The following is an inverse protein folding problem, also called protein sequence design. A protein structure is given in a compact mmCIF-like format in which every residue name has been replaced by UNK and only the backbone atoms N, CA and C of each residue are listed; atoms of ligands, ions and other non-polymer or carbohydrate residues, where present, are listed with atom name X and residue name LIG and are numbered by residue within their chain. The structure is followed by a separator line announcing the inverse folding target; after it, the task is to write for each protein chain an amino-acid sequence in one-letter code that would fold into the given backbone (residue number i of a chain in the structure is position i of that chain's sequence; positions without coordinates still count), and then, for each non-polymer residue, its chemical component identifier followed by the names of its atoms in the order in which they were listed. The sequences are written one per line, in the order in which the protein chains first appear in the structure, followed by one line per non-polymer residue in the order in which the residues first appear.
data_IF_398530037420
#
_entry.id   IF_398530037420
#
_cell.length_a   1.000
_cell.length_b   1.000
_cell.length_c   1.000
_cell.angle_alpha   90.00
_cell.angle_beta   90.00
_cell.angle_gamma   90.00
#
_symmetry.space_group_name_H-M   'P 1'
#
loop_
_entity.id
_entity.type
_entity.pdbx_description
1 polymer ?
#
# COMPACT_ATOMS: atom_id res chain seq x y z
N UNK A 1 -6.62 5.93 -13.05
CA UNK A 1 -5.86 6.66 -11.62
C UNK A 1 -6.26 6.04 -10.53
N UNK A 2 -7.60 6.33 -10.09
CA UNK A 2 -7.58 5.53 -8.50
C UNK A 2 -7.08 4.09 -8.44
N UNK A 3 -7.11 2.90 -9.77
CA UNK A 3 -6.87 1.71 -9.48
C UNK A 3 -5.64 1.66 -8.68
N UNK A 4 -4.44 1.79 -9.25
CA UNK A 4 -2.86 2.09 -9.26
C UNK A 4 -2.76 2.29 -7.90
N UNK A 5 -3.80 3.37 -6.84
CA UNK A 5 -3.40 3.35 -5.60
C UNK A 5 -3.93 2.20 -4.20
N UNK A 6 -4.44 1.10 -5.07
CA UNK A 6 -5.20 -0.04 -4.63
C UNK A 6 -4.52 -0.87 -5.17
N UNK A 7 -4.33 -0.94 -6.21
CA UNK A 7 -3.82 -2.46 -6.93
C UNK A 7 -1.96 -2.42 -7.07
N UNK A 8 -0.95 -3.47 -6.15
CA UNK A 8 -0.02 -3.35 -6.58
C UNK A 8 0.56 -3.00 -8.24
N UNK A 9 1.54 -2.63 -8.57
CA UNK A 9 2.21 -1.72 -9.75
C UNK A 9 2.34 -3.48 -10.87
N UNK A 10 2.86 -4.11 -10.62
CA UNK A 10 3.11 -5.14 -11.46
C UNK A 10 1.65 -6.06 -11.65
N UNK A 11 0.93 -6.13 -10.68
CA UNK A 11 -0.68 -6.66 -11.14
C UNK A 11 -1.66 -5.62 -12.17
N UNK A 12 -1.33 -4.34 -11.80
CA UNK A 12 -2.22 -3.50 -12.31
C UNK A 12 -1.58 -2.82 -14.11
N UNK A 13 -0.13 -3.21 -13.94
CA UNK A 13 0.62 -2.69 -15.47
C UNK A 13 -0.04 -3.71 -16.11
N UNK A 14 0.20 -5.31 -15.63
CA UNK A 14 -0.55 -6.50 -16.17
C UNK A 14 -1.75 -6.23 -16.79
N UNK A 15 -2.54 -6.09 -15.94
CA UNK A 15 -4.16 -6.39 -16.30
C UNK A 15 -4.42 -5.18 -17.39
N UNK A 16 -3.53 -3.70 -17.53
CA UNK A 16 -3.60 -2.61 -18.52
C UNK A 16 -3.48 -3.35 -20.02
N UNK A 17 -1.80 -3.65 -19.58
CA UNK A 17 -1.29 -4.60 -21.10
C UNK A 17 -2.33 -5.36 -21.71
N UNK A 18 -3.00 -6.09 -21.17
CA UNK A 18 -3.61 -7.31 -21.47
C UNK A 18 -5.17 -6.97 -22.07
N UNK A 19 -5.20 -5.87 -21.99
CA UNK A 19 -6.97 -5.24 -22.22
C UNK A 19 -7.63 -5.91 -20.94
N UNK A 20 -7.15 -6.37 -19.76
CA UNK A 20 -8.82 -6.79 -18.88
C UNK A 20 -9.65 -5.55 -18.82
N UNK A 21 -10.82 -5.84 -18.76
CA UNK A 21 -11.87 -5.04 -19.26
C UNK A 21 -12.55 -3.76 -17.67
N UNK A 22 -11.80 -4.46 -17.03
CA UNK A 22 -12.19 -4.12 -15.40
C UNK A 22 -10.94 -4.15 -14.50
N UNK A 23 -10.22 -3.56 -14.62
CA UNK A 23 -8.87 -3.75 -13.64
C UNK A 23 -8.64 -3.07 -12.75
N UNK A 24 -10.01 -2.42 -12.40
CA UNK A 24 -10.53 -2.06 -10.85
C UNK A 24 -11.19 -2.82 -10.00
N UNK A 25 -11.41 -3.93 -10.42
CA UNK A 25 -12.38 -5.52 -9.91
C UNK A 25 -11.50 -6.22 -9.50
N UNK A 26 -10.40 -6.43 -9.89
CA UNK A 26 -9.23 -7.25 -9.68
C UNK A 26 -9.08 -8.43 -8.56
N UNK A 27 -9.67 -7.45 -7.68
CA UNK A 27 -9.89 -7.51 -5.84
C UNK A 27 -11.09 -7.98 -5.39
N UNK A 28 -12.45 -7.67 -6.74
CA UNK A 28 -13.43 -7.95 -5.98
C UNK A 28 -14.30 -6.79 -5.92
N UNK A 29 -15.51 -6.26 -6.41
CA UNK A 29 -16.56 -5.04 -6.54
C UNK A 29 -16.34 -4.82 -4.70
N UNK A 30 -16.32 -5.55 -3.71
CA UNK A 30 -16.79 -5.36 -2.08
C UNK A 30 -15.48 -5.11 -1.98
N UNK A 31 -14.06 -4.94 -1.94
CA UNK A 31 -12.85 -4.64 -2.06
C UNK A 31 -12.49 -3.28 -2.69
N UNK A 32 -13.07 -3.22 -3.81
CA UNK A 32 -12.93 -1.68 -4.41
C UNK A 32 -14.16 -0.91 -3.86
N UNK A 33 -15.20 -1.06 -3.41
CA UNK A 33 -16.03 -0.60 -3.02
C UNK A 33 -15.90 0.09 -1.47
N UNK A 34 -15.44 -0.71 -0.68
CA UNK A 34 -14.66 -0.38 0.41
C UNK A 34 -13.45 0.71 0.58
N UNK A 35 -12.87 0.45 -0.62
CA UNK A 35 -11.67 1.05 -1.17
C UNK A 35 -12.14 2.79 -1.49
N UNK A 36 -13.15 3.04 -2.18
CA UNK A 36 -13.50 4.51 -2.56
C UNK A 36 -14.23 4.77 -1.34
N UNK A 37 -15.08 4.69 -0.84
CA UNK A 37 -15.83 4.84 0.30
C UNK A 37 -14.77 5.48 1.71
N UNK A 38 -13.83 4.64 1.45
CA UNK A 38 -12.66 5.56 2.49
C UNK A 38 -11.98 6.50 2.06
N UNK A 39 -11.55 6.39 0.77
CA UNK A 39 -10.67 7.01 -0.12
C UNK A 39 -11.79 8.56 0.11
N UNK A 40 -12.38 8.30 -0.30
CA UNK A 40 -13.58 9.74 -0.52
C UNK A 40 -13.75 10.21 1.12
N UNK A 41 -13.77 9.35 2.36
CA UNK A 41 -13.89 10.06 3.42
C UNK A 41 -12.68 10.54 3.78
N UNK A 42 -11.19 9.72 3.44
CA UNK A 42 -9.85 10.80 3.98
C UNK A 42 -9.72 12.06 3.15
N UNK A 43 -10.36 11.81 2.44
CA UNK A 43 -10.08 13.57 1.24
C UNK A 43 -11.19 14.79 1.83
N UNK A 44 -12.30 14.16 2.01
CA UNK A 44 -12.99 15.05 3.12
C UNK A 44 -12.78 15.37 4.09
N UNK A 45 -11.08 14.86 4.70
CA UNK A 45 -11.60 14.72 6.24
C UNK A 45 -9.73 15.44 6.11
N UNK A 46 -9.18 16.06 4.69
CA UNK A 46 -7.97 15.78 4.85
C UNK A 46 -7.53 17.62 5.91
N UNK A 47 -7.99 17.93 6.38
CA UNK A 47 -7.56 19.29 7.07
C UNK A 47 -7.78 18.79 8.60
N UNK A 48 -8.36 17.65 8.93
CA UNK A 48 -7.98 17.27 10.35
C UNK A 48 -7.12 16.86 10.84
N UNK A 49 -6.95 17.42 12.45
CA UNK A 49 -5.77 16.27 13.24
C UNK A 49 -5.78 15.09 13.06
N UNK A 50 -4.72 13.97 13.06
CA UNK A 50 -4.92 12.80 13.07
C UNK A 50 -5.10 12.27 14.40
N UNK A 51 -6.61 11.32 14.25
CA UNK A 51 -6.82 11.03 15.70
C UNK A 51 -7.19 9.43 15.41
N UNK A 52 -7.61 9.18 16.85
CA UNK A 52 -7.87 7.30 16.93
C UNK A 52 -9.69 6.83 16.52
N UNK A 53 -10.45 7.99 16.38
CA UNK A 53 -11.46 7.54 15.56
C UNK A 53 -11.10 7.91 14.51
N UNK A 54 -10.64 8.92 13.70
CA UNK A 54 -10.48 8.50 12.15
C UNK A 54 -9.95 8.30 11.32
N UNK A 55 -8.84 7.33 12.11
CA UNK A 55 -8.10 6.42 12.01
C UNK A 55 -9.48 4.81 11.81
N UNK A 56 -9.92 4.81 12.97
CA UNK A 56 -10.86 3.87 13.25
C UNK A 56 -11.80 3.80 11.88
N UNK A 57 -12.64 4.93 11.94
CA UNK A 57 -13.70 5.01 10.92
C UNK A 57 -13.05 4.65 9.43
N UNK A 58 -11.96 5.28 9.19
CA UNK A 58 -11.24 5.18 7.96
C UNK A 58 -11.30 3.68 7.88
N UNK A 59 -10.46 3.10 8.64
CA UNK A 59 -10.12 1.35 8.53
C UNK A 59 -11.82 0.14 8.72
N UNK A 60 -12.82 0.89 8.93
CA UNK A 60 -14.36 0.75 9.17
C UNK A 60 -14.41 0.75 8.03
N UNK A 61 -14.45 1.33 7.03
CA UNK A 61 -15.04 2.08 5.87
C UNK A 61 -13.54 0.95 4.47
N UNK A 62 -12.99 1.19 5.13
CA UNK A 62 -11.98 -0.05 3.65
C UNK A 62 -12.51 -1.66 4.08
N UNK A 63 -13.35 -2.06 5.40
CA UNK A 63 -13.58 -3.38 5.88
C UNK A 63 -14.75 -3.99 5.45
N UNK A 64 -15.82 -2.27 5.31
CA UNK A 64 -17.61 -2.46 5.13
C UNK A 64 -18.24 -3.45 4.56
N UNK A 65 -17.43 -3.83 3.32
CA UNK A 65 -18.16 -4.47 2.65
C UNK A 65 -17.90 -6.13 2.27
N UNK A 66 -16.39 -6.23 3.11
CA UNK A 66 -15.71 -7.74 3.42
C UNK A 66 -15.57 -8.39 4.11
N UNK A 67 -16.03 -7.86 5.15
CA UNK A 67 -16.70 -8.18 6.24
C UNK A 67 -16.78 -7.65 7.90
N UNK A 68 -17.05 -8.74 9.14
CA UNK A 68 -17.05 -8.28 10.11
C UNK A 68 -15.80 -7.46 10.56
N UNK A 69 -15.26 -6.74 11.88
CA UNK A 69 -14.63 -6.67 12.17
C UNK A 69 -13.80 -5.31 12.00
N UNK A 70 -14.32 -4.53 11.07
CA UNK A 70 -13.58 -3.10 10.98
C UNK A 70 -13.96 -2.41 12.29
N UNK A 71 -12.86 -1.80 12.53
CA UNK A 71 -12.25 -1.19 13.27
C UNK A 71 -12.11 -1.77 14.98
N UNK A 72 -12.02 -2.59 14.77
CA UNK A 72 -11.88 -3.35 16.07
C UNK A 72 -10.17 -4.21 16.13
N UNK A 73 -9.58 -3.73 16.95
CA UNK A 73 -8.19 -3.98 17.85
C UNK A 73 -7.92 -5.63 17.72
N UNK A 74 -6.94 -5.89 17.24
CA UNK A 74 -6.98 -7.02 16.87
C UNK A 74 -6.30 -7.49 18.64
N UNK A 75 -6.70 -8.71 18.51
CA UNK A 75 -6.28 -9.53 19.81
C UNK A 75 -5.55 -11.23 19.34
N UNK A 76 -5.32 -11.30 18.01
CA UNK A 76 -4.62 -12.62 17.78
C UNK A 76 -3.16 -12.12 17.53
N UNK A 77 -2.27 -12.80 17.44
CA UNK A 77 -0.58 -12.46 16.56
C UNK A 77 -1.71 -12.15 15.31
N UNK A 78 -0.24 -11.63 15.09
CA UNK A 78 0.32 -11.05 13.65
C UNK A 78 1.09 -11.32 12.77
N UNK A 79 1.26 -11.72 11.08
CA UNK A 79 2.34 -12.10 10.80
C UNK A 79 2.25 -11.59 9.29
N UNK A 80 3.21 -11.05 8.58
CA UNK A 80 3.46 -10.46 7.00
C UNK A 80 4.31 -11.79 6.80
N UNK A 81 3.74 -12.48 5.45
CA UNK A 81 4.25 -12.93 5.07
C UNK A 81 4.97 -12.43 3.33
N UNK A 82 6.79 -12.47 3.72
CA UNK A 82 6.96 -12.01 1.99
C UNK A 82 7.06 -13.48 1.48
N UNK A 83 5.99 -13.29 -0.01
CA UNK A 83 6.67 -14.40 -0.80
C UNK A 83 7.80 -14.81 -1.44
N UNK A 84 9.24 -14.18 -1.16
CA UNK A 84 10.15 -14.61 -1.34
C UNK A 84 11.49 -14.26 -0.11
N UNK A 85 12.37 -15.02 -0.24
CA UNK A 85 13.42 -14.38 1.19
C UNK A 85 13.58 -13.17 1.19
N UNK A 86 13.68 -12.69 2.82
CA UNK A 86 14.12 -11.46 2.93
C UNK A 86 15.81 -11.17 3.03
N UNK A 87 16.08 -9.81 1.81
CA UNK A 87 17.18 -9.38 1.90
C UNK A 87 18.14 -9.48 3.60
N UNK A 88 19.31 -9.64 3.34
CA UNK A 88 20.40 -9.15 4.49
C UNK A 88 19.76 -7.43 4.90
N UNK A 89 19.70 -6.58 3.70
CA UNK A 89 19.58 -5.17 4.08
C UNK A 89 17.55 -5.11 4.86
N UNK A 90 16.92 -5.68 4.16
CA UNK A 90 15.46 -5.83 4.77
C UNK A 90 15.71 -6.80 6.39
N UNK A 91 16.37 -7.35 5.91
CA UNK A 91 16.30 -7.91 7.67
C UNK A 91 16.55 -6.86 8.84
N UNK A 92 17.22 -6.02 7.86
CA UNK A 92 18.32 -5.11 8.93
C UNK A 92 17.38 -3.80 9.41
N UNK A 93 16.48 -3.74 8.19
CA UNK A 93 15.43 -2.71 8.44
C UNK A 93 14.08 -3.36 9.47
N UNK A 94 14.06 -4.30 9.40
CA UNK A 94 13.33 -5.52 10.21
C UNK A 94 13.57 -5.20 11.61
N UNK A 95 14.44 -5.58 11.72
CA UNK A 95 15.26 -5.32 13.28
C UNK A 95 15.65 -4.25 13.60
N UNK A 96 15.49 -3.15 13.15
CA UNK A 96 15.80 -1.82 13.27
C UNK A 96 14.42 -1.83 14.03
N UNK A 97 13.27 -1.85 13.38
CA UNK A 97 12.28 -1.59 14.14
C UNK A 97 11.62 -2.23 15.40
N UNK A 98 11.09 -0.97 16.57
CA UNK A 98 11.25 -2.23 17.07
C UNK A 98 9.59 -2.62 17.96
N UNK A 99 9.01 -2.38 16.94
CA UNK A 99 7.67 -2.87 16.63
C UNK A 99 7.60 -4.53 16.09
N UNK A 100 8.65 -4.73 15.21
CA UNK A 100 8.95 -6.02 14.21
C UNK A 100 9.64 -6.79 14.76
N UNK A 101 9.79 -8.40 14.44
CA UNK A 101 10.50 -9.02 14.77
C UNK A 101 10.80 -10.61 13.56
N UNK A 102 12.01 -10.17 12.49
CA UNK A 102 12.01 -11.85 11.62
C UNK A 102 11.46 -13.02 12.59
N UNK A 103 10.64 -13.62 11.29
CA UNK A 103 10.48 -14.81 11.60
C UNK A 103 11.24 -15.78 11.10
N UNK A 104 12.21 -17.07 11.74
CA UNK A 104 12.73 -17.46 11.02
C UNK A 104 12.75 -18.36 10.13
N UNK A 105 13.79 -18.21 9.12
CA UNK A 105 13.59 -19.38 8.06
C UNK A 105 13.42 -20.45 8.66
N UNK A 106 11.82 -21.64 7.99
CA UNK A 106 12.11 -23.01 8.34
C UNK A 106 10.77 -22.70 9.70
N UNK A 107 10.38 -22.11 10.16
CA UNK A 107 9.04 -21.87 11.12
C UNK A 107 8.29 -22.51 10.30
N UNK A 108 7.49 -23.74 10.96
CA UNK A 108 6.10 -24.25 10.70
C UNK A 108 4.57 -23.03 10.83
N UNK A 109 4.02 -22.92 9.68
CA UNK A 109 4.34 -23.18 8.32
C UNK A 109 4.53 -23.17 7.22
N UNK A 110 5.97 -21.92 7.81
CA UNK A 110 6.24 -20.97 6.33
C UNK A 110 7.31 -22.11 5.55
N UNK A 111 6.93 -22.78 4.30
CA UNK A 111 7.67 -23.07 3.08
C UNK A 111 9.04 -22.41 3.28
N UNK A 112 10.38 -23.66 2.99
CA UNK A 112 11.45 -23.10 2.94
C UNK A 112 11.62 -21.57 1.90
N UNK A 113 12.41 -20.69 2.14
CA UNK A 113 12.60 -19.72 1.24
C UNK A 113 11.92 -18.48 1.20
N UNK A 114 10.90 -18.79 2.03
CA UNK A 114 9.48 -17.49 2.58
C UNK A 114 10.08 -17.15 3.67
N UNK A 115 10.77 -15.60 3.22
CA UNK A 115 10.62 -14.67 4.69
C UNK A 115 9.19 -14.37 5.41
N UNK A 116 9.57 -14.21 6.70
CA UNK A 116 8.08 -13.50 7.40
C UNK A 116 8.84 -12.56 8.11
N UNK A 117 7.63 -11.75 8.75
CA UNK A 117 7.86 -10.43 9.72
C UNK A 117 6.94 -10.76 10.73
N UNK A 118 6.62 -11.18 12.01
CA UNK A 118 6.16 -11.04 13.33
C UNK A 118 6.02 -9.42 13.66
N UNK A 119 4.53 -9.09 13.84
CA UNK A 119 4.10 -7.82 14.42
C UNK A 119 4.07 -8.26 15.86
N UNK A 120 5.08 -7.31 16.65
CA UNK A 120 5.12 -7.65 18.26
C UNK A 120 4.21 -7.34 19.08
N UNK A 121 3.21 -6.43 18.71
CA UNK A 121 2.25 -6.16 19.41
C UNK A 121 1.19 -6.60 19.68
N UNK A 122 0.42 -7.17 21.07
CA UNK A 122 -0.34 -8.50 21.00
C UNK A 122 -1.67 -7.80 21.77
N UNK A 123 -1.51 -7.04 23.07
CA UNK A 123 -2.11 -6.38 23.74
C UNK A 123 -3.11 -5.31 23.27
N UNK A 124 -4.57 -5.26 23.10
CA UNK A 124 -5.30 -4.51 22.58
C UNK A 124 -5.10 -2.76 23.46
N UNK A 125 -4.28 -3.05 24.73
CA UNK A 125 -3.85 -1.57 25.86
C UNK A 125 -3.08 -0.90 25.03
N UNK A 126 -1.67 -1.68 25.17
CA UNK A 126 -0.86 -1.56 24.27
C UNK A 126 -0.72 -0.78 22.73
N UNK A 127 -2.02 -1.72 21.99
CA UNK A 127 -1.53 -1.36 20.78
C UNK A 127 -2.63 0.58 20.63
N UNK A 128 -3.51 0.27 21.75
CA UNK A 128 -4.50 1.87 21.32
C UNK A 128 -3.32 2.96 22.15
N UNK A 129 -2.66 2.70 23.04
CA UNK A 129 -1.63 3.80 23.49
C UNK A 129 -0.28 4.04 22.40
N UNK A 130 -0.36 3.38 21.72
CA UNK A 130 1.00 3.10 20.24
C UNK A 130 -0.17 3.73 19.15
N UNK A 131 -0.82 3.70 19.09
CA UNK A 131 -1.82 4.84 18.26
C UNK A 131 -2.06 6.14 18.99
N UNK A 132 -2.78 6.14 20.01
CA UNK A 132 -2.54 7.69 20.58
C UNK A 132 -1.11 8.16 20.67
N UNK A 133 -0.06 7.41 21.14
CA UNK A 133 1.35 7.97 20.57
C UNK A 133 1.58 8.64 19.36
N UNK A 134 1.03 7.62 18.12
CA UNK A 134 0.89 7.93 16.54
C UNK A 134 0.44 9.14 16.18
N UNK A 135 -0.68 9.56 16.85
CA UNK A 135 -1.50 10.55 16.62
C UNK A 135 -0.97 11.95 17.11
N UNK A 136 -0.47 11.81 18.61
CA UNK A 136 0.71 12.66 19.10
C UNK A 136 2.15 13.19 18.31
N UNK A 137 2.75 12.37 17.99
CA UNK A 137 3.66 12.50 16.95
C UNK A 137 3.30 12.97 15.70
N UNK A 138 2.64 12.71 15.24
CA UNK A 138 1.98 12.89 14.00
C UNK A 138 1.41 14.36 13.84
N UNK A 139 0.83 14.82 14.47
CA UNK A 139 -0.12 16.08 14.74
C UNK A 139 1.17 17.36 14.89
N UNK A 140 2.18 16.96 15.70
CA UNK A 140 3.67 17.78 16.57
C UNK A 140 4.37 17.64 15.13
N UNK A 141 4.97 16.89 14.02
CA UNK A 141 5.64 16.65 13.57
C UNK A 141 4.73 17.58 12.01
N UNK A 142 3.79 16.97 12.05
CA UNK A 142 2.76 17.99 10.77
C UNK A 142 3.42 19.59 10.64
N UNK A 143 2.74 19.95 12.64
CA UNK A 143 3.21 21.81 12.82
C UNK A 143 4.34 22.46 12.62
N UNK A 144 5.63 21.29 12.66
CA UNK A 144 6.84 21.56 12.87
C UNK A 144 7.57 22.38 11.46
N UNK A 145 7.72 23.78 11.55
CA UNK A 145 8.16 24.24 10.52
C UNK A 145 9.45 23.67 9.64
N UNK A 146 9.41 23.64 8.68
CA UNK A 146 10.30 22.89 7.53
C UNK A 146 10.35 21.36 7.33
N UNK A 147 9.10 20.57 7.79
CA UNK A 147 8.89 19.22 8.03
C UNK A 147 8.93 18.88 6.52
N UNK A 148 9.54 17.90 5.73
CA UNK A 148 9.43 17.64 5.01
C UNK A 148 7.76 16.61 4.74
N UNK A 149 6.67 16.95 4.00
CA UNK A 149 5.75 16.18 3.51
C UNK A 149 5.50 15.07 2.77
N UNK A 150 6.46 14.30 2.51
CA UNK A 150 7.11 13.10 1.35
C UNK A 150 7.77 11.98 2.88
N UNK A 151 8.50 12.65 3.62
CA UNK A 151 8.80 12.18 4.82
C UNK A 151 7.68 11.61 5.77
N UNK A 152 7.41 12.96 6.33
CA UNK A 152 5.47 13.15 7.14
C UNK A 152 5.15 11.67 7.19
N UNK A 153 4.56 11.06 5.32
CA UNK A 153 3.54 10.64 4.99
C UNK A 153 3.98 9.09 5.00
N UNK A 154 5.44 8.92 4.77
CA UNK A 154 6.05 7.73 4.54
C UNK A 154 6.44 7.06 5.99
N UNK A 155 6.64 7.82 7.06
CA UNK A 155 6.97 7.55 7.98
C UNK A 155 5.73 7.51 9.12
N UNK A 156 4.18 7.98 8.89
CA UNK A 156 3.24 8.32 9.17
C UNK A 156 2.31 6.18 8.93
N UNK A 157 2.86 6.32 7.42
CA UNK A 157 2.80 5.08 6.66
C UNK A 157 2.69 3.78 7.68
N UNK A 158 4.31 3.70 7.89
CA UNK A 158 5.16 2.45 8.63
C UNK A 158 4.99 2.39 9.70
N UNK A 159 4.62 3.76 10.20
CA UNK A 159 4.38 3.84 11.97
C UNK A 159 3.14 2.74 12.24
N UNK A 160 2.11 3.45 11.36
CA UNK A 160 1.02 2.46 11.67
C UNK A 160 1.12 1.28 11.15
N UNK A 161 2.16 0.95 9.87
CA UNK A 161 1.46 -0.37 9.52
C UNK A 161 2.57 -1.31 10.27
N UNK A 162 3.34 -1.05 11.29
CA UNK A 162 4.22 -1.07 12.27
C UNK A 162 3.58 -1.78 13.42
N UNK A 163 2.94 -1.09 14.12
CA UNK A 163 1.52 -1.40 15.18
C UNK A 163 0.45 -2.09 14.88
N UNK A 164 0.02 -2.16 13.37
CA UNK A 164 -0.62 -3.58 12.63
C UNK A 164 -1.91 -3.67 13.96
N UNK A 165 -2.57 -2.41 14.08
CA UNK A 165 -3.73 -2.16 15.55
C UNK A 165 -4.66 -3.14 14.78
N UNK A 166 -5.60 -3.80 13.50
CA UNK A 166 -5.97 -4.48 13.14
C UNK A 166 -5.87 -5.83 13.08
N UNK A 167 -6.94 -6.54 12.76
CA UNK A 167 -7.12 -7.87 12.13
C UNK A 167 -6.65 -7.82 10.27
N UNK A 168 -7.07 -7.63 9.99
CA UNK A 168 -6.60 -7.55 8.43
C UNK A 168 -6.76 -6.00 7.67
N UNK A 169 -6.45 -5.54 6.34
CA UNK A 169 -6.98 -4.13 6.23
C UNK A 169 -5.78 -3.11 6.45
N UNK A 170 -5.21 -3.68 7.61
CA UNK A 170 -3.79 -2.65 8.02
C UNK A 170 -2.81 -2.14 6.58
N UNK A 171 -2.59 -2.75 5.73
CA UNK A 171 -2.02 -2.01 4.61
C UNK A 171 -2.73 -1.46 3.44
N UNK A 172 -3.69 -1.49 3.72
CA UNK A 172 -4.88 -0.49 2.62
C UNK A 172 -4.87 0.74 3.29
N UNK A 173 -5.12 1.21 4.98
CA UNK A 173 -5.19 1.72 5.65
C UNK A 173 -3.81 2.77 5.81
N UNK A 174 -3.11 1.89 5.83
CA UNK A 174 -1.68 2.55 6.13
C UNK A 174 -1.36 3.61 4.98
N UNK A 175 -1.65 3.00 3.52
CA UNK A 175 -1.74 3.78 2.52
C UNK A 175 -2.54 5.06 2.41
N UNK A 176 -3.41 4.84 2.59
CA UNK A 176 -4.91 6.22 2.54
C UNK A 176 -4.62 6.99 3.62
N UNK A 177 -3.74 6.46 4.94
CA UNK A 177 -3.14 7.73 5.56
C UNK A 177 -2.36 8.40 5.25
N UNK A 178 -0.71 7.64 4.43
CA UNK A 178 -0.16 8.26 3.57
C UNK A 178 -0.53 9.43 2.67
N UNK A 179 -1.58 8.57 1.73
CA UNK A 179 -2.54 9.57 0.61
C UNK A 179 -2.55 10.99 1.57
N UNK A 180 -3.86 10.64 2.64
CA UNK A 180 -4.51 11.89 3.15
C UNK A 180 -3.25 13.01 3.75
N UNK A 181 -1.68 12.08 4.26
CA UNK A 181 -1.00 13.29 4.59
C UNK A 181 -0.66 13.79 3.41
N UNK A 182 -0.21 13.08 2.00
CA UNK A 182 0.52 13.95 0.97
C UNK A 182 -0.59 15.05 0.35
N UNK A 183 -1.92 14.61 0.49
CA UNK A 183 -3.13 15.32 0.14
C UNK A 183 -3.16 16.53 0.85
N UNK A 184 -3.55 16.97 2.30
CA UNK A 184 -3.43 17.64 3.23
C UNK A 184 -2.47 18.84 2.81
N UNK A 185 -0.74 18.34 2.60
CA UNK A 185 -0.17 19.37 1.51
C UNK A 185 0.26 19.72 0.37
N UNK A 186 -1.11 19.21 -0.55
CA UNK A 186 -1.70 19.76 -1.54
C UNK A 186 -0.67 19.06 -2.58
N UNK A 187 -0.12 17.75 -2.03
CA UNK A 187 0.77 17.05 -3.42
C UNK A 187 -0.85 15.59 -3.76
N UNK A 188 0.10 14.95 -4.73
CA UNK A 188 -0.72 13.94 -5.52
C UNK A 188 -0.40 12.90 -3.98
N UNK A 189 -1.42 11.77 -4.56
CA UNK A 189 -1.27 10.44 -3.80
C UNK A 189 -0.11 9.78 -4.62
N UNK A 190 0.71 8.73 -3.76
CA UNK A 190 1.61 8.36 -4.55
C UNK A 190 1.21 7.07 -4.42
N UNK A 191 1.56 6.47 -6.01
CA UNK A 191 1.65 5.04 -6.55
C UNK A 191 2.77 4.00 -6.47
N UNK A 192 2.75 3.09 -5.70
CA UNK A 192 3.60 2.88 -4.98
C UNK A 192 4.15 1.65 -5.81
N UNK A 193 5.80 0.67 -6.43
CA UNK A 193 5.68 -0.08 -6.97
C UNK A 193 5.72 -1.31 -6.71
N UNK A 194 6.12 -1.61 -5.26
CA UNK A 194 5.86 -2.72 -4.51
C UNK A 194 5.71 -1.98 -2.97
N UNK A 195 3.68 -2.56 -2.87
CA UNK A 195 3.46 -2.50 -1.36
C UNK A 195 4.15 -2.73 -0.03
N UNK A 196 4.77 -4.28 -0.29
CA UNK A 196 5.83 -4.50 0.94
C UNK A 196 7.22 -4.13 1.24
N UNK A 197 7.52 -3.05 0.65
CA UNK A 197 8.35 -2.32 0.83
C UNK A 197 8.41 -1.40 1.98
N UNK A 198 7.30 -1.35 2.32
CA UNK A 198 6.64 -0.31 3.87
C UNK A 198 7.77 -0.71 4.88
N UNK A 199 7.53 -2.14 5.16
CA UNK A 199 8.17 -2.22 6.34
C UNK A 199 9.57 -2.80 6.20
N UNK A 200 9.62 -3.46 4.82
CA UNK A 200 11.00 -3.92 4.64
C UNK A 200 12.45 -3.03 3.97
N UNK A 201 12.11 -2.13 3.76
CA UNK A 201 12.97 -0.47 3.63
C UNK A 201 13.02 0.23 4.17
N UNK A 202 14.34 1.17 4.99
CA UNK A 202 14.43 2.36 5.47
C UNK A 202 13.50 3.74 5.49
N UNK A 203 13.46 4.15 6.37
CA UNK A 203 12.26 5.75 6.23
C UNK A 203 12.84 6.12 5.36
N UNK A 204 14.18 6.54 5.09
CA UNK A 204 14.50 7.08 3.60
C UNK A 204 14.88 6.86 2.37
N UNK A 205 14.62 5.47 2.53
CA UNK A 205 14.35 4.55 1.08
C UNK A 205 12.87 4.62 0.50
N UNK A 206 11.95 4.79 1.71
CA UNK A 206 10.55 4.70 1.93
C UNK A 206 10.41 6.02 1.65
N UNK A 207 10.92 7.37 1.95
CA UNK A 207 10.37 8.69 1.43
C UNK A 207 10.78 8.60 -0.13
N UNK A 208 11.79 8.11 -0.27
CA UNK A 208 12.16 8.32 -1.50
C UNK A 208 11.28 7.96 -2.99
N UNK A 209 11.04 6.19 -1.96
CA UNK A 209 9.85 5.59 -3.48
C UNK A 209 8.37 6.62 -2.95
N UNK A 210 7.82 7.17 -1.61
CA UNK A 210 6.39 8.02 -1.61
C UNK A 210 6.77 9.34 -2.43
N UNK A 211 7.92 9.74 -2.64
CA UNK A 211 8.18 10.89 -3.51
C UNK A 211 8.00 10.57 -5.02
N UNK A 212 8.66 9.59 -5.06
CA UNK A 212 8.96 9.29 -6.45
C UNK A 212 7.37 8.55 -7.46
N UNK A 213 6.80 8.02 -6.71
CA UNK A 213 5.19 7.61 -6.56
C UNK A 213 3.97 9.04 -6.54
N UNK A 214 4.50 9.98 -5.83
CA UNK A 214 3.65 10.89 -5.95
C UNK A 214 4.05 11.58 -7.23
N UNK A 215 5.09 12.05 -7.68
CA UNK A 215 5.17 12.79 -8.95
C UNK A 215 4.88 11.55 -10.22
N UNK A 216 4.75 10.68 -10.09
CA UNK A 216 4.41 9.73 -11.36
C UNK A 216 2.47 9.63 -11.26
N UNK A 217 2.13 9.62 -9.98
CA UNK A 217 0.92 10.46 -9.87
C UNK A 217 0.46 11.18 -10.86
N UNK A 218 1.03 12.38 -10.93
CA UNK A 218 0.49 13.67 -10.90
C UNK A 218 1.12 13.95 -12.61
N UNK A 219 2.22 13.52 -13.27
CA UNK A 219 2.87 13.12 -14.58
C UNK A 219 1.74 12.10 -15.39
N UNK A 220 1.30 11.00 -15.22
CA UNK A 220 0.14 10.28 -15.21
C UNK A 220 -1.16 11.07 -15.30
N UNK A 221 -1.66 11.76 -14.32
CA UNK A 221 -2.97 12.75 -13.96
C UNK A 221 -2.78 14.11 -15.32
N UNK A 222 -1.74 14.66 -15.60
CA UNK A 222 -1.53 15.45 -16.23
C UNK A 222 -1.72 14.91 -17.95
N UNK A 223 -0.95 13.98 -18.05
CA UNK A 223 -1.47 12.93 -19.31
C UNK A 223 -2.66 12.66 -19.69
N UNK A 224 -3.66 12.11 -18.30
CA UNK A 224 -4.64 11.85 -18.61
C UNK A 224 -5.22 13.34 -18.93
N UNK A 225 -5.16 14.39 -18.66
CA UNK A 225 -5.72 15.59 -18.70
C UNK A 225 -5.11 16.14 -20.62
N UNK A 226 -4.05 15.60 -20.78
CA UNK A 226 -3.74 15.89 -22.23
C UNK A 226 -4.54 15.19 -23.34
N UNK A 227 -4.46 13.98 -23.02
CA UNK A 227 -5.04 13.38 -24.21
C UNK A 227 -6.62 12.82 -23.66
N UNK A 228 -7.55 13.35 -22.60
CA UNK A 228 -8.78 13.50 -22.49
C UNK A 228 -9.69 12.62 -22.28
N UNK A 229 -10.52 12.58 -22.42
CA UNK A 229 -11.83 11.75 -21.48
C UNK A 229 -11.97 10.30 -22.27
N UNK A 230 -11.22 10.16 -23.54
CA UNK A 230 -11.21 8.84 -24.29
C UNK A 230 -9.86 8.47 -23.96
N UNK A 231 -8.86 8.78 -23.74
CA UNK A 231 -7.60 8.30 -23.44
C UNK A 231 -7.83 6.96 -23.22
N UNK A 232 -7.06 5.82 -23.84
CA UNK A 232 -6.27 4.66 -23.51
C UNK A 232 -5.61 4.55 -22.09
N UNK A 233 -5.60 3.51 -20.88
CA UNK A 233 -5.30 3.06 -20.13
C UNK A 233 -3.63 3.36 -20.40
N UNK A 234 -3.44 2.42 -21.18
CA UNK A 234 -2.19 1.88 -21.69
C UNK A 234 -1.35 3.23 -21.95
N UNK A 235 -1.84 4.07 -23.03
CA UNK A 235 -1.26 5.35 -23.06
C UNK A 235 -1.39 6.47 -22.00
N UNK A 236 -1.94 6.54 -21.04
CA UNK A 236 -2.28 7.51 -19.72
C UNK A 236 -0.88 6.78 -19.08
N UNK A 237 -0.62 5.52 -19.09
CA UNK A 237 0.31 5.05 -17.78
C UNK A 237 1.32 4.76 -18.32
N UNK A 238 1.62 5.06 -20.10
CA UNK A 238 3.05 5.05 -20.66
C UNK A 238 3.42 3.63 -20.69
N UNK A 239 2.40 2.61 -21.50
CA UNK A 239 2.65 0.94 -21.05
C UNK A 239 2.54 0.78 -22.60
N UNK A 240 3.11 1.51 -23.68
CA UNK A 240 2.68 1.46 -25.08
C UNK A 240 3.61 0.03 -25.46
N UNK A 241 5.23 0.25 -25.34
CA UNK A 241 6.00 -0.95 -25.64
C UNK A 241 5.92 -1.87 -24.70
N UNK A 242 5.90 -1.95 -23.43
CA UNK A 242 5.13 -2.83 -22.35
C UNK A 242 3.82 -4.05 -23.17
N UNK A 243 2.77 -3.27 -24.04
CA UNK A 243 1.92 -4.39 -24.24
C UNK A 243 2.59 -4.61 -25.62
N UNK A 244 2.84 -4.25 -26.67
CA UNK A 244 3.65 -4.23 -27.80
C UNK A 244 4.74 -5.78 -27.52
N UNK A 245 5.56 -5.46 -26.13
CA UNK A 245 6.15 -7.20 -25.85
C UNK A 245 5.05 -8.36 -25.07
N UNK A 246 4.42 -7.90 -24.72
CA UNK A 246 3.20 -8.56 -23.91
C UNK A 246 2.87 -9.22 -25.10
N UNK A 247 2.31 -8.52 -26.42
CA UNK A 247 1.06 -8.74 -27.27
C UNK A 247 2.56 -9.69 -28.24
N UNK A 248 3.70 -9.68 -28.19
CA UNK A 248 4.80 -10.30 -28.90
C UNK A 248 4.92 -12.05 -28.25
N UNK A 249 4.47 -11.90 -27.18
CA UNK A 249 5.05 -12.91 -25.99
C UNK A 249 4.02 -14.20 -26.29
N UNK A 250 4.90 -15.40 -26.43
CA UNK A 250 4.36 -16.61 -27.13
C UNK A 250 4.36 -17.95 -25.88
N UNK A 251 4.24 -17.50 -24.73
CA UNK A 251 4.71 -18.02 -23.61
C UNK A 251 3.30 -17.88 -22.48
N UNK A 252 3.13 -19.03 -21.72
CA UNK A 252 1.91 -18.75 -20.47
C UNK A 252 2.22 -17.83 -19.31
N UNK A 253 1.23 -17.07 -19.29
CA UNK A 253 1.28 -16.00 -18.49
C UNK A 253 0.07 -16.35 -17.54
N UNK A 254 0.17 -15.97 -16.45
CA UNK A 254 -0.75 -16.17 -14.92
C UNK A 254 -2.07 -15.43 -14.90
N UNK A 255 -2.88 -16.31 -14.83
CA UNK A 255 -4.55 -15.74 -15.32
C UNK A 255 -4.63 -14.39 -14.28
N UNK A 256 -5.20 -13.20 -15.26
CA UNK A 256 -6.08 -12.47 -14.57
C UNK A 256 -7.22 -12.52 -14.23
N UNK A 257 -7.63 -13.75 -13.03
CA UNK A 257 -9.26 -13.43 -12.56
C UNK A 257 -9.37 -12.61 -11.22
N UNK A 258 -10.38 -12.52 -10.95
CA UNK A 258 -10.92 -12.00 -9.47
C UNK A 258 -10.27 -12.33 -8.49
N UNK A 259 -9.03 -12.03 -7.40
CA UNK A 259 -8.77 -12.68 -6.00
C UNK A 259 -7.66 -12.33 -5.97
N UNK A 260 -6.88 -13.45 -5.67
CA UNK A 260 -5.39 -13.13 -5.05
C UNK A 260 -4.63 -13.30 -6.42
N UNK A 261 -3.41 -12.33 -6.39
CA UNK A 261 -2.14 -12.36 -7.50
C UNK A 261 -0.88 -12.80 -6.89
N UNK A 262 -0.52 -13.09 -7.76
CA UNK A 262 1.22 -13.42 -7.31
C UNK A 262 1.88 -11.94 -7.48
N UNK A 263 2.25 -10.94 -6.84
CA UNK A 263 2.80 -10.08 -7.35
C UNK A 263 4.60 -9.74 -7.56
N UNK A 264 4.90 -10.97 -7.24
CA UNK A 264 6.44 -10.98 -7.45
C UNK A 264 6.42 -11.68 -9.24
N UNK A 265 5.48 -12.95 -9.16
CA UNK A 265 5.64 -13.70 -10.67
C UNK A 265 5.25 -12.67 -11.65
N UNK A 266 4.51 -11.17 -11.36
CA UNK A 266 4.06 -10.85 -12.20
C UNK A 266 5.10 -9.47 -12.53
N UNK A 267 5.69 -9.21 -11.43
CA UNK A 267 7.06 -8.65 -11.56
C UNK A 267 8.17 -8.92 -12.21
N UNK A 268 8.71 -9.76 -12.04
CA UNK A 268 9.74 -10.68 -12.72
C UNK A 268 9.38 -10.98 -14.20
N UNK A 269 8.24 -11.38 -14.39
CA UNK A 269 7.48 -11.48 -15.93
C UNK A 269 7.63 -10.64 -16.49
N UNK A 270 6.81 -9.06 -16.10
CA UNK A 270 7.24 -7.65 -16.59
C UNK A 270 8.40 -7.28 -16.81
N UNK A 271 9.35 -7.72 -15.87
CA UNK A 271 10.87 -7.41 -16.55
C UNK A 271 11.42 -7.99 -17.47
N UNK A 272 10.97 -9.38 -17.51
CA UNK A 272 11.45 -10.38 -18.88
C UNK A 272 10.76 -10.02 -20.16
N UNK A 273 9.55 -9.63 -20.33
CA UNK A 273 9.57 -9.11 -21.42
C UNK A 273 10.22 -7.91 -22.36
#
# INVERSE_FOLDING_TARGET
MESSLFIDEPVHHAALISGHPRPDLMFGEKAWAGYLDARAFSRRNGDRELSMPFITELHQRVARFEGPGGGVIAVRERWFICGRPVTPEEIANVEANPLLARIPDGTVPLKPNIGAVFYKLKDPVVIRNELDSLCDWYNTARSAPGTDPYRLAAELQQRFVSIHPYGDYNGRTSRLLMNWSLEHNGLSPSVLPDFNKDILSSTDQWTDAVRAGSQTFADRTDRLQQLGVSADPVQTFGLQDLQERYRNHNGETEPLGSGYHDVDWWRDFLEEL
#
